data_IF_122909876316
#
_entry.id   IF_122909876316
#
_cell.length_a   1.000
_cell.length_b   1.000
_cell.length_c   1.000
_cell.angle_alpha   90.00
_cell.angle_beta   90.00
_cell.angle_gamma   90.00
#
_symmetry.space_group_name_H-M   'P 1'
#
loop_
_entity.id
_entity.type
_entity.pdbx_description
1 polymer ?
#
# COMPACT_ATOMS: atom_id res chain seq x y z
N UNK A 1 13.77 -6.48 20.36
CA UNK A 1 13.19 -7.74 19.14
C UNK A 1 12.13 -7.01 18.12
N UNK A 2 13.27 -6.66 16.83
CA UNK A 2 12.80 -6.14 15.82
C UNK A 2 11.78 -6.93 15.31
N UNK A 3 10.56 -6.52 15.17
CA UNK A 3 9.50 -7.73 14.37
C UNK A 3 9.92 -7.78 13.09
N UNK A 4 10.11 -8.95 12.84
CA UNK A 4 11.03 -9.04 11.12
C UNK A 4 9.92 -9.18 10.06
N UNK A 5 9.13 -8.75 10.26
CA UNK A 5 7.89 -8.37 9.53
C UNK A 5 7.80 -7.14 8.71
N UNK A 6 7.77 -7.03 7.13
CA UNK A 6 7.88 -5.59 6.91
C UNK A 6 6.07 -5.13 6.90
N UNK A 7 6.17 -3.50 6.98
CA UNK A 7 4.71 -2.69 6.99
C UNK A 7 4.51 -3.07 5.36
N UNK A 8 3.46 -3.55 4.98
CA UNK A 8 3.15 -2.89 3.50
C UNK A 8 2.10 -1.60 3.38
N UNK A 9 3.07 -0.90 2.80
CA UNK A 9 2.09 0.43 2.37
C UNK A 9 1.58 0.88 1.31
N UNK A 10 0.12 1.17 1.36
CA UNK A 10 -0.62 0.85 0.27
C UNK A 10 -1.20 1.94 -0.13
N UNK A 11 -1.19 2.96 -1.44
CA UNK A 11 -1.90 3.78 -1.98
C UNK A 11 -3.02 3.77 -2.48
N UNK A 12 -3.46 3.83 -1.93
CA UNK A 12 -5.20 3.36 -1.94
C UNK A 12 -5.81 3.48 -3.10
N UNK A 13 -5.54 5.20 -3.36
CA UNK A 13 -6.24 5.70 -4.71
C UNK A 13 -5.37 5.49 -5.82
N UNK A 14 -3.94 4.68 -5.83
CA UNK A 14 -3.56 3.94 -7.12
C UNK A 14 -4.00 2.73 -7.28
N UNK A 15 -4.37 2.16 -6.09
CA UNK A 15 -5.33 0.93 -6.13
C UNK A 15 -6.31 0.37 -6.55
N UNK A 16 -7.08 1.33 -5.94
CA UNK A 16 -8.63 1.86 -6.62
C UNK A 16 -8.44 2.26 -7.96
N UNK A 17 -7.30 2.92 -8.76
CA UNK A 17 -7.35 2.77 -9.86
C UNK A 17 -7.13 2.04 -11.10
N UNK A 18 -6.56 0.93 -10.23
CA UNK A 18 -5.48 0.41 -11.18
C UNK A 18 -7.11 -1.67 -11.06
N UNK A 19 -8.26 -0.83 -10.50
CA UNK A 19 -9.23 -2.41 -10.69
C UNK A 19 -10.09 -1.37 -11.70
N UNK A 20 -10.81 -2.65 -12.49
CA UNK A 20 -12.23 -1.49 -13.08
C UNK A 20 -13.10 -2.52 -13.21
N UNK A 21 -14.55 -2.79 -12.54
CA UNK A 21 -15.15 -1.16 -11.57
C UNK A 21 -13.89 -0.96 -10.58
N UNK A 22 -13.78 0.10 -10.35
CA UNK A 22 -13.05 0.91 -9.30
C UNK A 22 -14.11 0.04 -7.70
N UNK A 23 -12.88 -0.07 -6.65
CA UNK A 23 -13.67 -0.80 -5.36
C UNK A 23 -13.50 0.61 -4.34
N UNK A 24 -14.94 0.11 -3.61
CA UNK A 24 -14.99 1.61 -2.41
C UNK A 24 -13.58 2.12 -1.94
N UNK A 25 -13.20 2.48 -1.13
CA UNK A 25 -12.46 2.36 -0.12
C UNK A 25 -12.49 1.65 1.27
N UNK A 26 -13.85 1.36 1.78
CA UNK A 26 -13.77 0.43 2.56
C UNK A 26 -13.93 -1.08 2.04
N UNK A 27 -14.77 -1.01 0.86
CA UNK A 27 -13.62 -3.00 0.39
C UNK A 27 -12.07 -2.86 0.21
N UNK A 28 -11.79 -2.24 -0.10
CA UNK A 28 -10.11 -2.25 -0.45
C UNK A 28 -9.37 -1.92 1.01
N UNK A 29 -9.71 -1.38 2.05
CA UNK A 29 -9.45 -1.96 2.97
C UNK A 29 -9.66 -3.12 3.86
N UNK A 30 -10.69 -3.69 3.45
CA UNK A 30 -11.55 -4.87 4.04
C UNK A 30 -10.48 -6.48 3.51
N UNK A 31 -10.20 -5.92 2.19
CA UNK A 31 -9.32 -7.28 1.36
C UNK A 31 -7.87 -6.58 1.87
N UNK A 32 -7.32 -5.40 1.58
CA UNK A 32 -5.87 -5.22 2.53
C UNK A 32 -5.60 -5.88 3.91
N UNK A 33 -6.66 -5.84 4.72
CA UNK A 33 -7.18 -5.89 5.98
C UNK A 33 -6.70 -7.55 6.39
N UNK A 34 -7.72 -8.56 5.55
CA UNK A 34 -8.08 -10.04 5.11
C UNK A 34 -6.38 -10.49 4.56
N UNK A 35 -5.67 -9.73 3.37
CA UNK A 35 -5.06 -10.41 2.85
C UNK A 35 -3.40 -10.00 3.66
N UNK A 36 -3.46 -9.44 4.75
CA UNK A 36 -2.84 -8.72 5.54
C UNK A 36 -2.44 -9.94 7.13
N UNK A 37 -3.71 -9.82 7.26
CA UNK A 37 -3.42 -10.53 8.67
C UNK A 37 -3.52 -12.69 8.34
N UNK A 38 -4.00 -12.86 6.98
CA UNK A 38 -3.82 -14.43 6.59
C UNK A 38 -1.94 -14.15 6.24
N UNK A 39 -1.32 -13.15 6.40
CA UNK A 39 0.28 -13.40 5.95
C UNK A 39 1.01 -13.40 6.74
N UNK A 40 0.31 -12.34 8.15
CA UNK A 40 1.02 -11.83 9.19
C UNK A 40 1.86 -10.60 9.11
N UNK A 41 1.59 -9.76 8.44
CA UNK A 41 2.38 -8.55 7.19
C UNK A 41 1.43 -7.45 8.29
N UNK A 42 2.13 -6.05 8.68
CA UNK A 42 1.49 -5.00 9.01
C UNK A 42 1.03 -4.21 7.95
N UNK A 43 -0.27 -3.52 8.13
CA UNK A 43 -0.13 -2.86 6.83
C UNK A 43 -0.51 -1.59 7.48
N UNK A 44 -0.29 -0.14 6.20
CA UNK A 44 -0.92 1.19 5.89
C UNK A 44 -1.45 1.39 5.09
N UNK A 45 -2.95 1.73 4.85
CA UNK A 45 -3.47 1.97 3.97
C UNK A 45 -3.66 3.61 3.71
N UNK A 46 -3.33 3.96 3.23
CA UNK A 46 -3.30 5.76 2.75
C UNK A 46 -4.18 6.28 1.85
N UNK A 47 -4.97 6.98 1.89
CA UNK A 47 -6.03 7.71 1.39
C UNK A 47 -5.83 9.14 0.87
N UNK A 48 -6.54 9.70 -0.52
CA UNK A 48 -6.35 11.00 -0.07
C UNK A 48 -6.60 11.86 0.86
N UNK A 49 -6.14 12.49 1.22
CA UNK A 49 -6.54 13.75 2.57
C UNK A 49 -7.14 14.99 1.75
N UNK A 50 -7.53 15.96 3.04
CA UNK A 50 -8.39 16.68 2.78
C UNK A 50 -6.73 18.40 2.85
N UNK A 51 -5.83 18.06 3.78
CA UNK A 51 -4.97 18.79 4.01
C UNK A 51 -3.58 18.83 3.77
N UNK A 52 -3.56 17.39 3.15
CA UNK A 52 -2.20 16.00 2.81
C UNK A 52 -2.57 15.57 1.73
N UNK A 53 -1.41 15.61 0.97
CA UNK A 53 -1.57 14.50 -0.05
C UNK A 53 -1.09 12.99 0.14
N UNK A 54 -1.39 12.18 -0.17
CA UNK A 54 -1.48 10.56 -0.15
C UNK A 54 0.01 10.51 -0.29
N UNK A 55 0.50 11.15 -1.11
CA UNK A 55 2.20 10.59 -1.52
C UNK A 55 2.83 11.67 -0.49
N UNK A 56 2.90 12.56 -0.24
CA UNK A 56 3.49 13.40 0.98
C UNK A 56 3.16 12.59 2.20
N UNK A 57 1.67 12.13 2.54
CA UNK A 57 1.90 11.34 3.72
C UNK A 57 2.71 9.45 3.66
N UNK A 58 2.33 9.00 2.48
CA UNK A 58 3.08 7.74 2.48
C UNK A 58 4.94 8.21 2.57
N UNK A 59 5.49 9.11 1.88
CA UNK A 59 6.75 9.53 2.34
C UNK A 59 7.16 9.88 3.74
N UNK A 60 6.44 10.95 4.43
CA UNK A 60 6.36 11.05 5.92
C UNK A 60 6.55 10.12 6.58
N UNK A 61 5.53 8.92 6.38
CA UNK A 61 5.12 7.76 6.90
C UNK A 61 6.05 6.29 6.74
N UNK A 62 6.79 6.70 5.77
CA UNK A 62 7.58 5.33 5.02
C UNK A 62 8.80 5.79 5.74
N UNK A 63 9.38 7.37 5.84
CA UNK A 63 10.55 7.35 6.44
C UNK A 63 11.06 7.09 7.46
N UNK A 64 9.86 6.77 8.80
CA UNK A 64 10.43 6.08 10.06
C UNK A 64 10.31 4.61 10.39
N UNK A 65 10.03 4.01 9.05
CA UNK A 65 9.82 2.35 8.63
C UNK A 65 11.02 1.97 8.58
N UNK A 66 11.88 0.83 9.32
CA UNK A 66 12.98 0.80 9.14
C UNK A 66 12.90 -0.46 8.14
N UNK A 67 11.55 -1.62 7.40
CA UNK A 67 11.11 -2.09 6.69
C UNK A 67 9.92 -2.38 5.97
N UNK A 68 9.80 -1.67 4.95
CA UNK A 68 8.32 -1.67 4.32
C UNK A 68 8.29 -2.30 3.08
N UNK A 69 7.23 -2.32 2.41
CA UNK A 69 7.01 -2.83 1.33
C UNK A 69 6.00 -1.64 0.61
N UNK A 70 6.21 -0.90 -0.95
CA UNK A 70 5.40 -0.11 -1.25
C UNK A 70 4.68 -0.67 -2.30
N UNK A 71 2.99 -0.49 -2.20
CA UNK A 71 2.24 -0.69 -3.24
C UNK A 71 1.64 0.64 -4.02
N UNK A 72 2.54 0.83 -5.20
CA UNK A 72 1.78 1.47 -5.89
C UNK A 72 2.55 1.62 -7.57
N UNK A 73 1.87 2.00 -8.58
CA UNK A 73 2.25 2.07 -10.40
C UNK A 73 2.99 3.60 -10.32
N UNK A 74 2.68 4.75 -9.66
CA UNK A 74 3.47 5.96 -9.65
C UNK A 74 4.33 5.87 -9.80
N UNK A 75 4.95 6.59 -10.79
CA UNK A 75 6.46 6.62 -10.94
C UNK A 75 7.42 7.96 -9.86
N UNK A 76 6.81 8.82 -9.52
CA UNK A 76 7.16 10.04 -9.02
C UNK A 76 7.32 9.36 -7.27
N UNK A 77 6.03 8.56 -6.85
CA UNK A 77 5.93 7.82 -5.62
C UNK A 77 7.20 7.06 -5.42
N UNK A 78 7.28 6.25 -6.11
CA UNK A 78 8.03 4.80 -6.68
C UNK A 78 10.14 5.80 -6.55
N UNK A 79 10.10 7.08 -6.97
CA UNK A 79 11.45 8.06 -7.16
C UNK A 79 11.49 8.39 -5.64
N UNK A 80 10.38 8.78 -4.79
CA UNK A 80 10.57 9.22 -3.60
C UNK A 80 10.25 8.09 -2.58
N UNK A 81 9.52 7.17 -2.67
CA UNK A 81 9.18 6.25 -1.57
C UNK A 81 10.11 4.83 -1.73
N UNK A 82 9.92 4.38 -3.46
CA UNK A 82 10.07 3.06 -3.65
C UNK A 82 11.70 3.01 -3.58
N UNK A 83 12.70 3.98 -3.52
CA UNK A 83 14.32 3.86 -3.52
C UNK A 83 14.57 2.78 -1.98
N UNK A 84 13.72 3.23 -0.81
CA UNK A 84 14.12 2.89 0.66
C UNK A 84 13.02 1.31 1.19
N UNK A 85 12.13 1.05 0.18
CA UNK A 85 11.11 -0.03 0.14
C UNK A 85 11.74 -1.43 -0.67
N UNK A 86 11.59 -2.10 0.54
CA UNK A 86 12.49 -3.64 0.53
C UNK A 86 11.79 -4.18 -0.71
N UNK A 87 10.62 -3.76 -0.88
CA UNK A 87 9.74 -4.26 -1.85
C UNK A 87 8.95 -3.06 -3.01
N UNK A 88 8.73 -2.77 -3.78
CA UNK A 88 7.57 -2.27 -4.88
C UNK A 88 6.78 -3.02 -5.83
N UNK A 89 5.81 -2.87 -5.42
CA UNK A 89 4.40 -3.56 -6.02
C UNK A 89 3.45 -2.70 -6.80
N UNK A 90 2.96 -3.16 -8.05
CA UNK A 90 2.44 -2.26 -8.44
C UNK A 90 0.47 -2.83 -9.05
N UNK A 91 0.14 -1.44 -8.05
CA UNK A 91 -1.39 -1.49 -7.93
C UNK A 91 -2.01 -2.79 -8.55
N UNK A 92 -2.42 -2.73 -10.26
CA UNK A 92 -2.70 -3.58 -10.24
C UNK A 92 -2.17 -5.36 -10.22
N UNK A 93 -1.06 -5.12 -9.83
CA UNK A 93 -0.73 -6.29 -9.27
C UNK A 93 -1.46 -6.96 -8.01
N UNK A 94 -1.52 -5.95 -7.03
CA UNK A 94 -1.61 -6.29 -5.36
C UNK A 94 -3.51 -6.79 -5.27
N UNK A 95 -3.51 -5.99 -6.77
CA UNK A 95 -5.22 -5.98 -7.13
C UNK A 95 -6.10 -7.27 -6.55
N UNK A 96 -4.86 -8.40 -8.01
CA UNK A 96 -5.03 -9.77 -8.01
C UNK A 96 -4.31 -10.71 -7.23
N UNK A 97 -3.57 -10.06 -6.33
CA UNK A 97 -3.02 -10.72 -5.03
C UNK A 97 -4.68 -10.60 -3.80
N UNK A 98 -5.01 -9.92 -3.96
CA UNK A 98 -5.86 -9.18 -2.55
C UNK A 98 -7.07 -10.13 -3.73
N UNK A 99 -7.53 -10.26 -4.91
CA UNK A 99 -8.99 -11.00 -5.05
C UNK A 99 -8.39 -12.45 -5.33
N UNK A 100 -7.54 -13.12 -5.73
CA UNK A 100 -6.90 -14.33 -5.43
C UNK A 100 -7.06 -15.08 -4.04
N UNK A 101 -6.90 -14.28 -3.03
CA UNK A 101 -7.66 -15.03 -1.52
C UNK A 101 -8.47 -15.05 -1.43
N UNK A 102 -9.74 -14.40 -1.89
CA UNK A 102 -11.08 -14.86 -1.51
C UNK A 102 -11.85 -15.94 -1.72
#
# INVERSE_FOLDING_TARGET
>A
MTSETPTVVVDAENVRRSIWPNVSGERLLELVRRWAEERGYDYRVVFEGDDESADDRIVRETAELDRYWLVTSDRELRERAGKRAERVIGGGAFVRELTAAD
#
